data_IF_196651606079
#
_entry.id   IF_196651606079
#
_cell.length_a   1.000
_cell.length_b   1.000
_cell.length_c   1.000
_cell.angle_alpha   90.00
_cell.angle_beta   90.00
_cell.angle_gamma   90.00
#
_symmetry.space_group_name_H-M   'P 1'
#
loop_
_entity.id
_entity.type
_entity.pdbx_description
1 polymer ?
#
# COMPACT_ATOMS: atom_id res chain seq x y z
N UNK A 1 -34.82 15.67 10.87
CA UNK A 1 -34.33 14.52 10.88
C UNK A 1 -32.58 15.46 10.40
N UNK A 2 -32.06 14.89 11.32
CA UNK A 2 -30.37 15.10 11.09
C UNK A 2 -30.09 13.80 9.73
N UNK A 3 -29.82 14.29 8.76
CA UNK A 3 -29.20 13.36 8.28
C UNK A 3 -27.96 12.80 8.04
N UNK A 4 -27.84 11.21 8.34
CA UNK A 4 -26.62 10.66 9.14
C UNK A 4 -25.56 10.63 7.98
N UNK A 5 -24.38 10.80 8.91
CA UNK A 5 -23.09 11.19 7.94
C UNK A 5 -22.75 9.53 7.57
N UNK A 6 -22.26 9.70 6.40
CA UNK A 6 -22.01 8.34 5.76
C UNK A 6 -21.04 7.89 6.11
N UNK A 7 -20.42 6.88 5.74
CA UNK A 7 -18.82 6.51 5.87
C UNK A 7 -17.76 7.45 5.00
N UNK A 8 -17.98 7.49 3.46
CA UNK A 8 -17.08 8.38 3.12
C UNK A 8 -17.80 9.91 3.53
N UNK A 9 -18.30 10.42 3.79
CA UNK A 9 -18.29 12.14 4.42
C UNK A 9 -17.21 12.28 5.60
N UNK A 10 -17.78 10.69 6.22
CA UNK A 10 -16.93 10.87 7.43
C UNK A 10 -15.61 10.87 7.22
N UNK A 11 -15.04 9.83 6.90
CA UNK A 11 -13.34 9.31 6.13
C UNK A 11 -12.76 10.95 5.73
N UNK A 12 -13.85 11.95 4.64
CA UNK A 12 -13.40 12.62 4.05
C UNK A 12 -13.09 14.03 5.17
N UNK A 13 -14.38 13.94 5.73
CA UNK A 13 -13.65 15.30 7.16
C UNK A 13 -12.19 14.69 7.23
N UNK A 14 -12.73 13.37 7.84
CA UNK A 14 -11.32 13.35 8.65
C UNK A 14 -9.88 13.27 8.07
N UNK A 15 -9.75 13.39 6.62
CA UNK A 15 -9.02 13.57 5.45
C UNK A 15 -8.28 15.07 5.22
N UNK A 16 -9.61 15.94 5.46
CA UNK A 16 -9.65 17.29 5.44
C UNK A 16 -9.43 17.98 6.93
N UNK A 17 -9.11 16.94 8.13
CA UNK A 17 -8.90 17.72 9.38
C UNK A 17 -10.00 18.13 10.14
N UNK A 18 -11.39 17.84 9.66
CA UNK A 18 -11.96 18.26 9.97
C UNK A 18 -12.70 17.01 11.20
N UNK A 19 -14.10 17.01 12.14
CA UNK A 19 -14.68 17.02 12.69
C UNK A 19 -15.82 16.35 12.20
N UNK A 20 -16.33 15.18 12.26
CA UNK A 20 -17.68 14.55 12.17
C UNK A 20 -18.19 13.93 13.58
N UNK A 21 -19.32 13.67 13.12
CA UNK A 21 -20.35 12.68 14.27
C UNK A 21 -19.44 11.70 15.20
N UNK A 22 -18.29 11.20 14.79
CA UNK A 22 -17.34 10.95 15.38
C UNK A 22 -15.70 10.69 15.18
N UNK A 23 -15.31 9.79 15.49
CA UNK A 23 -13.66 9.50 14.69
C UNK A 23 -14.02 8.34 13.81
N UNK A 24 -13.93 8.65 12.45
CA UNK A 24 -13.61 7.21 11.44
C UNK A 24 -13.06 6.06 12.26
N UNK A 25 -13.37 4.81 11.95
CA UNK A 25 -12.57 3.86 11.95
C UNK A 25 -13.01 2.52 10.97
N UNK A 26 -11.94 2.85 10.33
CA UNK A 26 -11.18 2.33 8.67
C UNK A 26 -10.16 1.55 8.74
N UNK A 27 -10.03 -0.25 8.20
CA UNK A 27 -9.06 -1.04 8.64
C UNK A 27 -8.09 -0.77 6.90
N UNK A 28 -7.05 -0.24 7.18
CA UNK A 28 -5.91 -0.03 6.26
C UNK A 28 -6.16 -1.53 5.07
N UNK A 29 -5.89 -2.53 6.03
CA UNK A 29 -6.06 -3.79 5.28
C UNK A 29 -6.32 -4.74 6.32
N UNK A 30 -7.39 -5.40 6.15
CA UNK A 30 -8.12 -7.05 6.48
C UNK A 30 -8.33 -8.39 5.75
N UNK A 31 -7.26 -8.83 6.03
CA UNK A 31 -6.96 -10.14 5.20
C UNK A 31 -8.02 -11.27 5.72
N UNK A 32 -7.68 -11.29 6.93
CA UNK A 32 -8.62 -11.99 7.72
C UNK A 32 -10.25 -12.06 7.28
N UNK A 33 -10.31 -11.01 7.06
CA UNK A 33 -12.22 -10.74 7.12
C UNK A 33 -12.34 -11.24 5.36
N UNK A 34 -11.31 -10.62 4.46
CA UNK A 34 -11.35 -10.52 2.92
C UNK A 34 -11.46 -12.30 2.85
N UNK A 35 -10.55 -12.94 2.99
CA UNK A 35 -10.64 -14.41 3.50
C UNK A 35 -11.78 -14.99 3.52
N UNK A 36 -12.28 -14.74 4.57
CA UNK A 36 -14.16 -15.23 4.62
C UNK A 36 -14.98 -14.82 4.17
N UNK A 37 -14.55 -13.81 3.40
CA UNK A 37 -15.66 -13.27 2.04
C UNK A 37 -15.36 -13.63 0.40
N UNK A 38 -14.40 -14.42 0.24
CA UNK A 38 -14.01 -15.08 -1.18
C UNK A 38 -12.72 -14.48 -1.62
N UNK A 39 -12.64 -13.39 -1.02
CA UNK A 39 -11.37 -12.28 -2.20
C UNK A 39 -12.28 -11.20 -2.49
N UNK A 40 -13.77 -11.22 -2.23
CA UNK A 40 -14.86 -10.13 -2.95
C UNK A 40 -14.48 -8.79 -2.26
N UNK A 41 -13.92 -7.86 -2.81
CA UNK A 41 -13.79 -6.10 -2.49
C UNK A 41 -15.35 -5.70 -2.27
N UNK A 42 -16.36 -5.81 -2.31
CA UNK A 42 -17.53 -5.50 -2.77
C UNK A 42 -18.39 -6.10 -0.97
N UNK A 43 -18.21 -7.49 -0.85
CA UNK A 43 -18.73 -8.25 0.26
C UNK A 43 -17.91 -7.45 1.57
N UNK A 44 -16.74 -7.64 1.15
CA UNK A 44 -15.86 -7.28 2.29
C UNK A 44 -15.93 -5.60 3.13
N UNK A 45 -16.32 -4.86 1.70
CA UNK A 45 -17.10 -3.59 2.57
C UNK A 45 -18.13 -3.21 3.20
N UNK A 46 -19.00 -4.54 2.54
CA UNK A 46 -20.45 -4.47 3.44
C UNK A 46 -20.52 -4.98 4.55
N UNK A 47 -19.34 -6.02 5.04
CA UNK A 47 -18.70 -6.92 6.03
C UNK A 47 -18.64 -6.15 7.01
N UNK A 48 -17.84 -4.56 6.74
CA UNK A 48 -16.90 -3.82 7.25
C UNK A 48 -18.20 -2.74 7.77
N UNK A 49 -18.83 -2.78 7.04
CA UNK A 49 -19.80 -1.60 7.29
C UNK A 49 -21.05 -2.12 8.30
N UNK A 50 -21.25 -3.79 8.09
CA UNK A 50 -22.13 -4.35 9.23
C UNK A 50 -21.79 -4.58 10.50
N UNK A 51 -19.73 -4.41 10.87
CA UNK A 51 -19.04 -4.31 12.07
C UNK A 51 -19.20 -3.27 12.55
N UNK A 52 -19.96 -2.23 11.89
CA UNK A 52 -20.14 -0.69 12.70
C UNK A 52 -18.70 0.21 11.92
N UNK A 53 -18.02 -0.21 10.83
CA UNK A 53 -16.69 0.10 10.95
C UNK A 53 -16.84 1.05 9.42
N UNK A 54 -15.81 2.19 9.42
CA UNK A 54 -16.31 3.04 7.93
C UNK A 54 -14.96 1.82 6.94
N UNK A 55 -15.11 2.32 5.83
CA UNK A 55 -14.75 1.27 4.83
C UNK A 55 -14.21 2.18 3.61
N UNK A 56 -13.91 1.74 2.80
CA UNK A 56 -13.47 1.99 1.27
C UNK A 56 -13.22 0.94 0.01
N UNK A 57 -13.67 1.71 -0.72
CA UNK A 57 -13.73 0.40 -1.96
C UNK A 57 -12.35 0.99 -3.18
N UNK A 58 -11.66 -0.28 -3.23
CA UNK A 58 -10.56 -0.04 -4.14
C UNK A 58 -10.58 -0.62 -5.48
N UNK A 59 -10.80 0.65 -6.61
CA UNK A 59 -10.77 0.32 -8.04
C UNK A 59 -9.54 0.24 -8.53
N UNK A 60 -8.89 -0.27 -9.28
CA UNK A 60 -9.59 -2.01 -9.98
C UNK A 60 -9.48 -2.98 -8.58
N UNK A 61 -10.25 -3.50 -8.69
CA UNK A 61 -10.45 -4.37 -7.44
C UNK A 61 -9.21 -5.56 -7.88
N UNK A 62 -8.78 -6.03 -6.92
CA UNK A 62 -7.84 -7.52 -7.13
C UNK A 62 -8.54 -8.95 -7.55
N UNK A 63 -10.03 -8.86 -6.90
CA UNK A 63 -10.45 -10.24 -6.97
C UNK A 63 -10.86 -10.41 -8.88
N UNK A 64 -11.26 -9.44 -9.61
CA UNK A 64 -11.63 -9.69 -10.28
C UNK A 64 -10.86 -9.79 -11.92
N UNK A 65 -9.33 -9.63 -11.27
CA UNK A 65 -7.95 -9.76 -12.33
C UNK A 65 -7.24 -11.15 -11.99
N UNK A 66 -7.25 -12.06 -12.85
CA UNK A 66 -6.07 -13.16 -12.64
C UNK A 66 -4.77 -12.45 -12.93
N UNK A 67 -3.37 -11.95 -12.22
CA UNK A 67 -2.33 -11.34 -12.11
C UNK A 67 -1.32 -12.06 -11.81
N UNK A 68 -0.88 -13.17 -12.25
CA UNK A 68 0.25 -14.40 -11.73
C UNK A 68 1.52 -13.55 -11.72
N UNK A 69 2.08 -12.62 -12.67
CA UNK A 69 2.76 -11.76 -12.83
C UNK A 69 3.01 -10.89 -11.80
N UNK A 70 2.00 -10.52 -11.09
CA UNK A 70 2.06 -9.15 -10.00
C UNK A 70 0.70 -9.35 -8.91
N UNK A 71 0.61 -10.84 -8.17
CA UNK A 71 -0.05 -10.70 -7.39
C UNK A 71 -1.23 -10.21 -6.64
N UNK A 72 0.12 -9.51 -5.92
CA UNK A 72 0.16 -7.87 -4.89
C UNK A 72 0.20 -6.41 -5.06
N UNK A 73 0.13 -6.09 -6.57
CA UNK A 73 -0.38 -5.17 -7.49
C UNK A 73 -1.10 -4.68 -7.29
N UNK A 74 -2.04 -3.82 -6.83
CA UNK A 74 -3.23 -3.60 -7.00
C UNK A 74 -3.10 -2.24 -8.17
N UNK A 75 -4.26 -1.92 -8.84
CA UNK A 75 -4.41 -0.91 -9.84
C UNK A 75 -4.17 -1.61 -10.92
N UNK A 76 -3.91 -0.91 -12.16
CA UNK A 76 -3.72 -1.69 -13.83
C UNK A 76 -2.77 -2.93 -14.02
N UNK A 77 -2.91 -4.12 -14.66
CA UNK A 77 -2.15 -4.99 -14.96
C UNK A 77 -1.08 -4.46 -15.30
N UNK A 78 0.33 -5.05 -14.65
CA UNK A 78 1.89 -4.64 -15.58
C UNK A 78 1.59 -5.59 -16.95
N UNK A 79 1.80 -5.13 -18.09
CA UNK A 79 2.19 -5.54 -19.65
C UNK A 79 3.33 -5.59 -20.01
N UNK A 80 3.68 -6.39 -20.50
CA UNK A 80 5.01 -6.25 -21.44
C UNK A 80 4.92 -6.39 -22.92
N UNK A 81 6.58 -5.82 -23.05
CA UNK A 81 6.12 -5.83 -24.56
C UNK A 81 5.62 -7.14 -25.00
N UNK A 82 5.18 -7.22 -26.41
CA UNK A 82 5.01 -8.58 -27.05
C UNK A 82 6.45 -8.69 -27.81
N UNK A 83 7.45 -8.62 -27.88
CA UNK A 83 9.05 -8.52 -27.64
C UNK A 83 9.88 -9.05 -26.51
N UNK A 84 9.11 -9.43 -25.51
CA UNK A 84 9.24 -10.13 -24.61
C UNK A 84 8.97 -11.85 -24.30
N UNK A 85 10.37 -12.74 -24.52
CA UNK A 85 9.98 -14.09 -24.11
C UNK A 85 10.08 -14.31 -22.83
N UNK A 86 9.80 -15.16 -22.26
CA UNK A 86 9.88 -15.61 -20.93
C UNK A 86 10.36 -17.40 -20.79
N UNK A 87 10.98 -17.60 -19.69
CA UNK A 87 11.50 -19.43 -19.52
C UNK A 87 11.49 -18.95 -18.13
N UNK A 88 11.37 -20.06 -18.13
CA UNK A 88 11.11 -20.44 -16.21
C UNK A 88 11.69 -22.13 -16.04
N UNK A 89 12.20 -21.99 -14.95
CA UNK A 89 12.53 -23.85 -14.74
C UNK A 89 12.89 -24.03 -13.31
N UNK A 90 12.89 -25.17 -12.99
CA UNK A 90 13.62 -25.30 -11.53
C UNK A 90 14.49 -26.25 -11.19
N UNK A 91 15.12 -25.99 -10.34
CA UNK A 91 16.44 -26.56 -10.50
C UNK A 91 16.86 -27.42 -9.20
N UNK A 92 16.92 -28.34 -8.40
CA UNK A 92 17.48 -29.14 -7.23
C UNK A 92 19.03 -28.80 -7.27
N UNK A 93 19.39 -27.93 -5.87
CA UNK A 93 20.83 -28.07 -5.91
C UNK A 93 20.57 -28.15 -4.19
N UNK A 94 21.60 -29.06 -3.81
CA UNK A 94 21.68 -29.54 -2.67
C UNK A 94 20.77 -29.60 -1.80
N UNK A 95 19.63 -30.48 -1.98
CA UNK A 95 18.60 -30.58 -1.66
C UNK A 95 17.86 -29.44 -1.40
N UNK A 96 18.08 -28.21 -2.06
CA UNK A 96 17.42 -26.93 -2.05
C UNK A 96 16.35 -27.01 -3.54
N UNK A 97 15.33 -26.34 -3.35
CA UNK A 97 14.48 -25.80 -5.04
C UNK A 97 14.51 -24.57 -4.87
N UNK A 98 15.12 -24.27 -6.43
CA UNK A 98 15.51 -22.84 -7.16
C UNK A 98 14.43 -22.97 -8.28
N UNK A 99 13.83 -21.47 -8.49
CA UNK A 99 13.16 -21.42 -9.65
C UNK A 99 13.92 -20.26 -9.95
N UNK A 100 14.04 -20.47 -11.49
CA UNK A 100 14.89 -19.67 -12.17
C UNK A 100 13.60 -19.02 -13.41
N UNK A 101 13.77 -17.31 -13.95
CA UNK A 101 13.55 -17.12 -14.80
C UNK A 101 13.92 -16.25 -15.35
N UNK A 102 13.78 -15.94 -16.90
CA UNK A 102 14.56 -15.42 -17.42
C UNK A 102 13.38 -14.38 -18.90
N UNK A 103 13.81 -13.42 -18.99
CA UNK A 103 13.23 -12.54 -19.91
C UNK A 103 14.00 -12.16 -20.69
N UNK A 104 13.69 -12.60 -22.25
CA UNK A 104 14.64 -12.17 -23.04
C UNK A 104 13.79 -11.02 -24.04
N UNK A 105 14.58 -9.74 -24.15
CA UNK A 105 14.10 -8.29 -24.40
C UNK A 105 15.07 -8.13 -25.35
N UNK A 106 14.96 -7.36 -26.38
CA UNK A 106 15.87 -6.72 -27.11
C UNK A 106 16.59 -5.71 -27.15
N UNK A 107 16.10 -4.92 -25.31
CA UNK A 107 17.51 -4.52 -24.23
C UNK A 107 18.22 -5.70 -23.91
N UNK A 108 18.39 -6.70 -23.94
CA UNK A 108 19.13 -7.81 -22.89
C UNK A 108 18.46 -8.76 -22.24
N UNK A 109 18.72 -9.25 -21.63
CA UNK A 109 18.17 -10.25 -20.83
C UNK A 109 18.05 -10.41 -19.34
N UNK A 110 17.14 -10.20 -18.46
CA UNK A 110 16.91 -9.99 -16.93
C UNK A 110 16.48 -11.55 -16.83
N UNK A 111 17.35 -11.83 -15.60
CA UNK A 111 17.06 -13.16 -15.02
C UNK A 111 17.14 -13.35 -13.21
N UNK A 112 16.19 -13.60 -12.80
CA UNK A 112 15.92 -13.92 -11.65
C UNK A 112 16.53 -15.41 -11.27
N UNK A 113 16.69 -15.48 -9.87
CA UNK A 113 16.44 -16.73 -9.04
C UNK A 113 15.95 -16.86 -7.92
N UNK A 114 15.12 -17.62 -7.26
CA UNK A 114 14.44 -17.80 -6.01
C UNK A 114 14.71 -19.12 -5.38
N UNK A 115 14.75 -18.93 -3.87
CA UNK A 115 14.94 -20.08 -3.38
C UNK A 115 14.01 -20.32 -2.78
N UNK A 116 12.88 -21.69 -2.70
CA UNK A 116 11.57 -21.98 -2.57
C UNK A 116 11.41 -22.22 -0.58
N UNK A 117 10.58 -21.92 -0.43
CA UNK A 117 10.31 -21.90 1.20
C UNK A 117 9.05 -22.81 1.16
N UNK A 118 8.70 -23.45 2.34
CA UNK A 118 7.74 -23.71 2.95
C UNK A 118 5.98 -23.57 2.18
N UNK A 119 6.41 -21.87 2.60
CA UNK A 119 5.28 -21.10 2.34
C UNK A 119 5.36 -20.30 1.04
N UNK A 120 6.12 -20.44 -0.04
CA UNK A 120 6.10 -20.37 -1.10
C UNK A 120 4.84 -20.86 -1.84
N UNK A 121 3.80 -19.33 -2.11
CA UNK A 121 2.36 -19.52 -2.36
C UNK A 121 2.54 -19.49 -4.04
N UNK A 122 3.67 -19.78 -5.27
CA UNK A 122 3.59 -19.66 -6.64
C UNK A 122 3.79 -21.03 -7.21
N UNK A 123 4.05 -21.93 -6.22
CA UNK A 123 4.22 -23.71 -7.29
C UNK A 123 5.94 -23.50 -7.80
N UNK A 124 5.55 -23.37 -9.22
CA UNK A 124 6.78 -23.19 -9.95
C UNK A 124 7.03 -22.07 -10.60
N UNK A 125 6.35 -21.15 -10.27
CA UNK A 125 6.17 -19.86 -10.89
C UNK A 125 7.22 -18.75 -10.21
N UNK A 126 7.81 -18.03 -10.69
CA UNK A 126 8.22 -16.97 -10.36
C UNK A 126 7.18 -15.39 -10.54
N UNK A 127 6.71 -14.78 -9.89
CA UNK A 127 6.34 -13.53 -10.29
C UNK A 127 7.07 -12.80 -10.43
N UNK A 128 6.59 -11.71 -11.49
CA UNK A 128 7.56 -10.19 -11.75
C UNK A 128 7.56 -9.34 -10.85
N UNK A 129 6.84 -9.47 -9.98
CA UNK A 129 6.92 -8.44 -8.93
C UNK A 129 5.52 -9.00 -7.22
N UNK A 130 6.45 -9.44 -6.71
CA UNK A 130 5.55 -9.93 -5.26
C UNK A 130 6.33 -9.62 -4.12
N UNK A 131 6.04 -9.95 -2.92
CA UNK A 131 6.59 -9.77 -1.37
C UNK A 131 7.38 -10.72 -1.05
N UNK A 132 6.80 -12.10 -1.42
CA UNK A 132 7.53 -13.15 -1.33
C UNK A 132 8.81 -13.18 -1.89
N UNK A 133 9.19 -12.92 -3.12
CA UNK A 133 10.44 -12.71 -3.58
C UNK A 133 11.67 -11.97 -2.71
N UNK A 134 11.45 -11.19 -2.43
CA UNK A 134 11.97 -10.34 -1.34
C UNK A 134 12.69 -10.91 -0.40
N UNK A 135 12.46 -11.78 0.09
CA UNK A 135 13.78 -12.69 0.95
C UNK A 135 13.80 -13.81 0.41
N UNK A 136 13.62 -14.23 -0.56
CA UNK A 136 13.79 -15.37 -1.57
C UNK A 136 14.52 -15.14 -2.58
N UNK A 137 14.98 -14.23 -2.90
CA UNK A 137 15.77 -13.89 -4.22
C UNK A 137 17.27 -13.88 -4.20
N UNK A 138 17.83 -15.09 -4.97
CA UNK A 138 19.24 -15.02 -4.21
C UNK A 138 19.79 -14.40 -5.40
N UNK A 139 18.92 -14.31 -6.87
CA UNK A 139 19.71 -13.32 -7.74
C UNK A 139 18.61 -12.35 -7.78
N UNK A 140 18.72 -11.08 -7.74
CA UNK A 140 17.47 -10.27 -8.22
C UNK A 140 17.47 -9.79 -9.82
N UNK A 141 16.13 -9.30 -9.69
CA UNK A 141 16.17 -9.15 -11.17
C UNK A 141 17.05 -8.31 -12.19
N UNK A 142 17.03 -6.92 -11.32
CA UNK A 142 17.89 -5.90 -11.69
C UNK A 142 18.64 -5.74 -10.78
N UNK A 143 20.12 -5.58 -11.34
CA UNK A 143 21.20 -5.70 -10.41
C UNK A 143 22.43 -4.05 -10.64
N UNK A 144 22.19 -3.67 -12.02
CA UNK A 144 23.24 -2.95 -12.62
C UNK A 144 22.32 -1.68 -13.51
N UNK A 145 22.76 -0.80 -14.43
CA UNK A 145 22.32 0.57 -15.23
C UNK A 145 22.07 -0.27 -15.74
N UNK A 146 22.79 -1.36 -16.58
CA UNK A 146 22.29 -2.10 -18.41
C UNK A 146 21.06 -2.69 -18.31
N UNK A 147 20.67 -3.29 -16.96
CA UNK A 147 19.57 -3.85 -16.55
C UNK A 147 18.18 -3.02 -16.94
N UNK A 148 18.62 -2.12 -16.65
CA UNK A 148 17.27 -0.82 -17.40
C UNK A 148 16.67 -1.07 -18.44
N UNK A 149 17.84 -1.22 -19.62
CA UNK A 149 17.28 -1.20 -21.27
C UNK A 149 16.33 -2.24 -21.05
N UNK A 150 16.42 -3.24 -20.37
CA UNK A 150 15.89 -4.41 -20.96
C UNK A 150 14.36 -4.43 -19.44
N UNK A 151 14.59 -3.48 -18.77
CA UNK A 151 13.26 -3.28 -18.33
C UNK A 151 12.02 -2.46 -18.49
N UNK A 152 12.47 -1.81 -19.48
CA UNK A 152 11.57 -1.10 -19.97
C UNK A 152 10.60 -1.74 -20.74
N UNK A 153 11.71 -2.95 -21.32
CA UNK A 153 9.89 -4.12 -21.91
C UNK A 153 9.17 -4.74 -21.38
N UNK A 154 9.38 -4.86 -19.70
CA UNK A 154 8.53 -4.84 -18.96
C UNK A 154 7.58 -4.00 -18.66
N UNK A 155 7.78 -2.56 -18.74
CA UNK A 155 7.40 -1.63 -17.78
C UNK A 155 6.26 -1.05 -19.31
N UNK A 156 5.69 -1.59 -19.99
CA UNK A 156 4.75 -0.47 -20.90
C UNK A 156 3.71 0.03 -20.25
N UNK A 157 3.13 0.93 -21.27
CA UNK A 157 1.84 1.69 -20.68
C UNK A 157 0.53 0.79 -20.72
N UNK A 158 -0.33 1.11 -20.10
CA UNK A 158 -1.62 0.01 -19.71
C UNK A 158 -2.00 -0.04 -21.69
N UNK A 159 -2.92 -0.97 -21.91
CA UNK A 159 -3.24 -0.97 -22.97
C UNK A 159 -4.70 -0.45 -23.33
N UNK A 160 -5.42 -0.56 -24.61
CA UNK A 160 -6.63 -0.49 -24.51
C UNK A 160 -7.57 -0.96 -24.15
N UNK A 161 -7.01 -2.18 -23.88
CA UNK A 161 -8.17 -3.52 -23.32
C UNK A 161 -8.45 -3.24 -21.80
N UNK A 162 -6.90 -2.91 -21.36
CA UNK A 162 -6.96 -2.52 -19.93
C UNK A 162 -8.02 -1.35 -19.25
N UNK A 163 -7.91 -0.28 -20.30
CA UNK A 163 -8.58 0.94 -19.92
C UNK A 163 -9.76 0.94 -19.90
N UNK A 164 -10.65 -0.06 -21.10
CA UNK A 164 -11.51 -0.46 -20.88
C UNK A 164 -12.45 -0.84 -19.98
N UNK A 165 -11.86 -2.15 -19.27
CA UNK A 165 -11.90 -2.97 -18.27
C UNK A 165 -12.19 -2.03 -17.38
N UNK A 166 -10.86 -0.89 -16.97
CA UNK A 166 -10.54 -0.06 -15.90
C UNK A 166 -11.97 0.28 -15.90
N UNK A 167 -12.48 0.80 -16.97
CA UNK A 167 -13.52 1.89 -17.61
C UNK A 167 -15.03 1.45 -16.54
N UNK A 168 -15.05 0.43 -17.15
CA UNK A 168 -16.38 -0.59 -16.95
C UNK A 168 -16.47 -1.29 -15.58
N UNK A 169 -15.57 -1.52 -14.82
CA UNK A 169 -15.39 -1.83 -13.19
C UNK A 169 -15.30 -0.70 -12.45
N UNK A 170 -15.04 1.11 -13.02
CA UNK A 170 -15.05 2.08 -11.95
C UNK A 170 -16.71 2.24 -12.05
N UNK A 171 -17.43 2.00 -13.36
CA UNK A 171 -19.37 2.21 -13.52
C UNK A 171 -19.55 1.80 -12.52
N UNK A 172 -19.49 0.53 -12.21
CA UNK A 172 -19.99 -0.76 -11.10
C UNK A 172 -19.78 -0.22 -9.94
N UNK A 173 -18.44 0.21 -9.60
CA UNK A 173 -17.75 0.72 -8.16
C UNK A 173 -18.23 1.95 -7.64
N UNK A 174 -18.52 2.67 -8.59
CA UNK A 174 -19.11 4.17 -8.17
C UNK A 174 -20.44 4.11 -7.66
N UNK A 175 -21.37 3.03 -9.04
CA UNK A 175 -22.57 2.75 -8.09
C UNK A 175 -22.85 2.62 -6.86
N UNK A 176 -21.81 1.02 -6.50
CA UNK A 176 -21.78 0.75 -5.03
C UNK A 176 -21.44 1.77 -4.18
N UNK A 177 -20.33 2.78 -4.22
CA UNK A 177 -19.94 3.80 -3.31
C UNK A 177 -21.05 4.17 -2.93
N UNK A 178 -21.91 5.21 -4.13
CA UNK A 178 -23.23 5.91 -4.08
C UNK A 178 -24.20 5.07 -3.14
N UNK A 179 -24.61 4.09 -3.35
CA UNK A 179 -25.49 3.31 -2.64
C UNK A 179 -25.33 2.88 -1.43
N UNK A 180 -23.67 2.52 -1.28
CA UNK A 180 -23.71 2.73 0.35
C UNK A 180 -22.33 3.06 1.09
N UNK A 181 -22.56 4.55 0.65
CA UNK A 181 -22.09 5.60 1.20
C UNK A 181 -20.34 5.27 1.68
N UNK A 182 -19.28 4.83 1.03
CA UNK A 182 -18.28 4.41 1.22
C UNK A 182 -17.66 5.11 0.21
N UNK A 183 -16.14 5.65 0.28
CA UNK A 183 -15.35 6.01 -0.01
C UNK A 183 -14.71 5.06 -1.10
N UNK A 184 -14.34 6.45 -2.61
CA UNK A 184 -14.41 5.19 -3.60
C UNK A 184 -12.31 5.86 -3.58
N UNK A 185 -11.37 4.35 -3.62
CA UNK A 185 -10.00 4.58 -3.39
C UNK A 185 -9.28 4.05 -4.86
N UNK A 186 -8.42 4.41 -5.75
CA UNK A 186 -7.90 3.98 -6.43
C UNK A 186 -6.25 3.78 -5.81
N UNK A 187 -5.34 3.37 -7.28
CA UNK A 187 -3.44 3.69 -7.33
C UNK A 187 -3.05 2.68 -7.58
N UNK A 188 -2.39 2.22 -5.66
CA UNK A 188 -1.36 1.87 -5.28
C UNK A 188 -0.07 1.79 -5.99
N UNK A 189 -0.05 3.31 -6.10
CA UNK A 189 1.31 3.61 -6.80
C UNK A 189 2.73 2.84 -5.92
N UNK A 190 3.56 3.07 -6.44
CA UNK A 190 5.07 2.71 -6.08
C UNK A 190 5.44 2.84 -6.53
N UNK A 191 6.74 2.59 -5.36
CA UNK A 191 8.33 3.71 -5.92
C UNK A 191 9.27 2.66 -5.38
N UNK A 192 9.60 2.88 -4.22
CA UNK A 192 10.91 1.66 -3.66
C UNK A 192 10.62 0.18 -3.40
N UNK A 193 9.02 0.49 -3.08
CA UNK A 193 8.74 -0.82 -3.10
C UNK A 193 8.80 -1.76 -4.21
N UNK A 194 8.58 -1.54 -6.03
CA UNK A 194 9.16 -1.82 -6.80
C UNK A 194 10.45 -1.87 -7.13
N UNK A 195 11.28 -0.86 -6.51
CA UNK A 195 12.58 -1.66 -6.64
C UNK A 195 13.27 -2.33 -5.98
N UNK A 196 12.46 -2.31 -4.51
CA UNK A 196 12.96 -3.50 -3.73
C UNK A 196 12.61 -4.54 -4.65
N UNK A 197 11.33 -5.39 -4.98
CA UNK A 197 10.73 -6.59 -5.50
C UNK A 197 12.22 -6.82 -6.93
N UNK A 198 12.57 -5.84 -7.57
CA UNK A 198 13.59 -5.64 -8.59
C UNK A 198 15.13 -5.96 -8.38
N UNK A 199 15.23 -5.49 -7.52
CA UNK A 199 16.72 -5.27 -6.71
C UNK A 199 17.18 -6.53 -5.71
N UNK A 200 15.97 -6.51 -4.75
CA UNK A 200 15.89 -7.50 -3.83
C UNK A 200 16.42 -6.16 -2.48
N UNK A 201 16.49 -6.38 -1.01
CA UNK A 201 16.37 -5.79 -0.03
C UNK A 201 17.55 -5.40 0.11
N UNK A 202 18.51 -6.08 0.51
CA UNK A 202 19.81 -5.88 0.94
C UNK A 202 21.02 -5.60 -0.23
N UNK A 203 20.74 -5.62 -1.37
CA UNK A 203 21.48 -4.90 -2.53
C UNK A 203 20.57 -3.64 -2.92
N UNK A 204 19.44 -3.56 -3.06
CA UNK A 204 18.89 -1.93 -2.79
C UNK A 204 19.35 -0.78 -2.17
N UNK A 205 19.86 -1.07 -0.88
CA UNK A 205 19.64 -0.87 0.59
C UNK A 205 21.23 -0.06 0.55
N UNK A 206 22.27 -1.31 -0.31
CA UNK A 206 23.70 -1.08 -0.22
C UNK A 206 23.92 0.35 -1.39
N UNK A 207 22.91 -0.11 -2.60
CA UNK A 207 23.18 0.75 -3.73
C UNK A 207 22.69 2.28 -3.65
N UNK A 208 21.56 2.21 -2.61
CA UNK A 208 21.35 3.44 -2.30
C UNK A 208 22.22 4.73 -1.58
N UNK A 209 23.63 3.83 -0.91
CA UNK A 209 24.59 4.47 -0.73
C UNK A 209 26.28 4.72 -1.83
N UNK A 210 25.87 3.32 -2.39
CA UNK A 210 27.14 3.03 -3.30
C UNK A 210 27.06 3.34 -4.48
N UNK A 211 25.76 3.48 -5.05
CA UNK A 211 25.41 3.41 -6.13
C UNK A 211 23.92 4.27 -6.17
N UNK A 212 23.75 5.56 -6.03
CA UNK A 212 22.50 6.23 -6.02
C UNK A 212 22.34 7.03 -7.15
N UNK A 213 23.08 7.04 -8.18
CA UNK A 213 22.43 7.61 -9.66
C UNK A 213 22.03 6.64 -10.36
N UNK A 214 22.64 5.08 -9.76
CA UNK A 214 21.65 3.74 -10.56
C UNK A 214 20.47 4.15 -9.85
N UNK A 215 20.52 3.77 -8.84
CA UNK A 215 19.20 3.61 -8.22
C UNK A 215 17.87 5.15 -8.24
N UNK A 216 18.42 6.33 -8.73
CA UNK A 216 17.63 7.42 -9.28
C UNK A 216 17.36 7.05 -10.51
N UNK A 217 17.56 6.42 -11.07
CA UNK A 217 17.76 6.54 -12.66
C UNK A 217 16.89 5.24 -12.67
N UNK A 218 16.86 4.08 -11.67
CA UNK A 218 15.65 3.22 -11.82
C UNK A 218 14.76 3.69 -11.01
N UNK A 219 14.32 4.07 -10.71
CA UNK A 219 13.34 5.11 -9.27
C UNK A 219 13.04 5.58 -10.32
N UNK A 220 13.29 6.67 -11.45
CA UNK A 220 12.42 7.46 -12.46
C UNK A 220 12.39 6.88 -13.69
N UNK A 221 12.51 5.53 -14.31
CA UNK A 221 12.20 4.69 -15.00
C UNK A 221 10.73 3.89 -14.52
N UNK A 222 10.75 3.51 -13.23
CA UNK A 222 9.66 2.78 -12.73
C UNK A 222 8.20 4.21 -12.04
N UNK A 223 8.70 5.35 -11.87
CA UNK A 223 7.45 6.49 -12.09
C UNK A 223 7.09 7.02 -13.52
N UNK A 224 8.09 6.82 -14.27
CA UNK A 224 7.81 6.81 -15.79
C UNK A 224 6.71 6.16 -16.51
N UNK A 225 6.45 5.04 -15.87
CA UNK A 225 5.65 3.75 -16.08
C UNK A 225 4.41 4.01 -15.48
N UNK A 226 4.74 4.25 -13.55
CA UNK A 226 3.82 4.52 -13.22
C UNK A 226 2.99 5.20 -13.06
N UNK A 227 3.16 6.75 -13.47
CA UNK A 227 2.99 7.97 -13.92
C UNK A 227 1.62 7.75 -15.18
N UNK A 228 2.00 6.66 -16.18
CA UNK A 228 1.01 6.37 -17.63
C UNK A 228 0.00 5.27 -16.82
N UNK A 229 -0.05 4.52 -15.90
CA UNK A 229 -0.78 3.98 -15.00
C UNK A 229 -2.13 4.86 -14.46
N UNK A 230 -1.48 6.29 -13.64
CA UNK A 230 -1.42 6.71 -13.12
C UNK A 230 -3.10 7.66 -13.19
N UNK A 231 -2.65 8.36 -14.79
CA UNK A 231 -3.06 9.09 -15.88
C UNK A 231 -4.68 8.25 -15.56
N UNK A 232 -4.84 7.19 -16.16
CA UNK A 232 -5.91 6.24 -16.44
C UNK A 232 -6.68 5.93 -15.09
N UNK A 233 -5.55 5.86 -13.98
CA UNK A 233 -6.81 5.37 -12.55
C UNK A 233 -6.89 6.74 -12.19
N UNK A 234 -6.97 8.07 -12.54
CA UNK A 234 -7.49 9.30 -12.22
C UNK A 234 -8.74 9.88 -13.20
N UNK A 235 -8.47 9.30 -14.11
CA UNK A 235 -9.76 9.60 -14.80
C UNK A 235 -10.72 9.05 -14.85
N UNK A 236 -10.79 8.43 -13.32
CA UNK A 236 -12.31 8.10 -12.45
C UNK A 236 -12.51 8.83 -11.32
N UNK A 237 -13.65 9.08 -11.28
CA UNK A 237 -14.27 9.98 -9.84
C UNK A 237 -13.55 9.63 -8.68
N UNK A 238 -12.80 9.21 -8.36
CA UNK A 238 -12.16 9.02 -6.94
C UNK A 238 -12.10 10.00 -5.84
N UNK A 239 -12.05 9.53 -4.68
CA UNK A 239 -12.23 10.46 -3.36
C UNK A 239 -10.60 10.54 -2.79
N UNK A 240 -9.76 9.26 -3.21
CA UNK A 240 -8.43 9.08 -2.85
C UNK A 240 -7.73 8.45 -3.94
N UNK A 241 -6.45 8.20 -4.15
CA UNK A 241 -5.58 7.54 -4.70
C UNK A 241 -4.39 7.92 -4.20
N UNK A 242 -3.82 6.24 -3.63
CA UNK A 242 -3.23 5.51 -2.45
C UNK A 242 -2.20 5.29 -3.28
N UNK A 243 -0.91 6.14 -2.37
CA UNK A 243 0.59 5.07 -3.04
C UNK A 243 0.89 4.29 -1.79
N UNK A 244 1.07 3.15 -2.55
CA UNK A 244 1.92 1.91 -1.55
C UNK A 244 3.21 2.36 -1.50
N UNK A 245 4.25 2.58 -0.32
CA UNK A 245 5.56 3.01 -0.07
C UNK A 245 6.00 2.42 1.03
N UNK A 246 5.69 1.00 1.37
CA UNK A 246 6.70 0.45 3.07
C UNK A 246 7.67 0.62 3.15
N UNK A 247 8.45 0.60 2.13
CA UNK A 247 10.18 0.89 2.27
C UNK A 247 11.30 1.70 1.67
N UNK A 248 10.36 2.95 1.70
CA UNK A 248 10.25 4.48 1.79
C UNK A 248 11.02 4.94 3.04
N UNK A 249 10.73 4.37 4.38
CA UNK A 249 10.66 5.31 5.73
C UNK A 249 12.37 4.76 6.05
N UNK A 250 12.65 5.75 7.05
CA UNK A 250 14.48 5.24 7.06
C UNK A 250 14.63 4.12 7.98
N UNK A 251 13.74 3.00 8.34
CA UNK A 251 14.29 2.11 8.66
C UNK A 251 14.70 1.13 7.03
N UNK A 252 14.70 2.07 5.97
CA UNK A 252 15.46 1.28 4.65
C UNK A 252 16.28 2.55 3.87
N UNK A 253 16.29 3.33 3.94
CA UNK A 253 16.64 4.56 3.06
C UNK A 253 17.01 5.86 4.16
N UNK A 254 18.02 6.51 3.83
CA UNK A 254 18.57 7.63 5.07
C UNK A 254 17.48 8.94 4.23
N UNK A 255 17.37 9.84 5.70
CA UNK A 255 16.82 10.88 4.77
C UNK A 255 17.13 11.51 3.83
N UNK A 256 18.31 11.43 3.58
CA UNK A 256 18.84 12.61 2.59
C UNK A 256 18.89 12.12 1.12
N UNK A 257 19.09 10.55 1.02
CA UNK A 257 18.69 10.00 0.24
C UNK A 257 17.08 10.10 -0.32
N UNK A 258 15.87 10.02 0.50
CA UNK A 258 14.66 10.29 0.11
C UNK A 258 14.02 11.59 -0.14
N UNK A 259 15.11 12.45 0.15
CA UNK A 259 15.14 13.95 0.63
C UNK A 259 15.11 14.22 -1.44
N UNK A 260 16.37 13.77 -1.90
CA UNK A 260 17.14 13.77 -3.54
C UNK A 260 16.19 12.87 -4.23
N UNK A 261 15.65 11.34 -3.88
CA UNK A 261 15.66 10.78 -5.00
C UNK A 261 14.08 10.41 -5.06
N UNK A 262 13.43 10.80 -3.74
CA UNK A 262 11.73 9.96 -3.59
C UNK A 262 11.31 11.22 -3.87
N UNK A 263 11.18 12.15 -2.55
CA UNK A 263 10.28 13.40 -2.58
C UNK A 263 10.04 13.73 -3.80
N UNK A 264 11.15 14.16 -4.91
CA UNK A 264 10.73 14.89 -5.78
C UNK A 264 9.60 14.10 -6.70
N UNK A 265 9.74 12.96 -6.67
CA UNK A 265 9.00 12.05 -7.55
C UNK A 265 7.39 11.87 -6.93
N UNK A 266 7.53 11.74 -5.54
CA UNK A 266 6.22 11.93 -4.93
C UNK A 266 5.53 13.02 -5.21
N UNK A 267 6.15 14.23 -4.97
CA UNK A 267 5.29 15.57 -5.03
C UNK A 267 4.71 15.88 -6.31
N UNK A 268 5.72 15.25 -7.53
CA UNK A 268 4.71 15.03 -8.82
C UNK A 268 4.04 14.44 -9.23
N UNK A 269 3.71 13.25 -8.21
CA UNK A 269 2.66 11.91 -8.32
C UNK A 269 1.49 12.58 -7.49
N UNK A 270 1.76 13.49 -6.14
CA UNK A 270 0.53 14.35 -5.16
C UNK A 270 0.13 15.62 -6.67
N UNK A 271 0.89 16.49 -7.01
CA UNK A 271 0.46 17.29 -7.98
C UNK A 271 -0.28 16.69 -8.99
N UNK A 272 -0.18 15.73 -9.72
CA UNK A 272 -1.00 14.94 -10.59
C UNK A 272 -2.26 14.21 -10.13
N UNK A 273 -2.36 13.90 -8.56
CA UNK A 273 -3.48 13.23 -8.42
C UNK A 273 -4.27 14.80 -7.86
N UNK A 274 -3.92 15.76 -7.36
CA UNK A 274 -4.48 17.10 -7.11
C UNK A 274 -5.04 17.97 -8.59
N UNK A 275 -4.59 17.86 -9.53
CA UNK A 275 -4.74 18.23 -10.85
C UNK A 275 -6.08 17.63 -10.81
N UNK A 276 -6.39 16.56 -11.16
CA UNK A 276 -7.49 15.92 -11.56
C UNK A 276 -8.81 15.75 -10.09
N UNK A 277 -8.35 16.64 -8.91
CA UNK A 277 -9.61 16.96 -7.70
C UNK A 277 -9.07 15.73 -6.85
N UNK A 278 -8.57 14.58 -6.84
CA UNK A 278 -8.29 13.63 -6.46
C UNK A 278 -7.66 13.76 -4.93
N UNK A 279 -7.87 13.23 -3.77
CA UNK A 279 -6.70 13.59 -2.52
C UNK A 279 -5.69 12.65 -2.67
N UNK A 280 -4.96 12.56 -2.35
CA UNK A 280 -3.54 11.83 -2.35
C UNK A 280 -3.10 11.11 -0.68
N UNK A 281 -3.53 9.83 -0.29
CA UNK A 281 -3.00 8.68 0.45
C UNK A 281 -1.27 8.40 0.56
N UNK A 282 -0.62 8.55 1.56
CA UNK A 282 0.56 7.76 1.60
C UNK A 282 0.63 7.10 2.67
N UNK A 283 0.96 5.72 2.39
CA UNK A 283 1.55 4.44 3.21
C UNK A 283 2.31 4.62 3.46
N UNK A 284 3.11 4.66 4.63
CA UNK A 284 4.56 4.68 5.55
C UNK A 284 4.20 4.43 7.01
N UNK A 285 4.42 3.27 6.86
CA UNK A 285 4.37 2.28 8.34
C UNK A 285 5.67 2.77 9.51
N UNK A 286 6.90 2.83 8.66
CA UNK A 286 7.68 2.40 9.96
C UNK A 286 8.78 4.15 9.66
N UNK A 287 10.14 3.85 10.20
CA UNK A 287 11.15 5.14 10.00
C UNK A 287 10.37 6.74 10.07
N UNK A 288 9.22 6.73 10.63
CA UNK A 288 8.82 8.39 10.58
C UNK A 288 9.58 9.24 11.02
N UNK A 289 9.94 9.04 12.02
CA UNK A 289 10.54 10.82 13.19
C UNK A 289 11.52 10.97 12.26
N UNK A 290 12.57 10.42 11.62
CA UNK A 290 13.60 11.83 10.86
C UNK A 290 12.87 12.25 9.86
N UNK A 291 11.95 11.75 9.18
CA UNK A 291 11.14 12.54 8.20
C UNK A 291 10.02 13.19 7.92
N UNK A 292 9.41 13.44 9.49
CA UNK A 292 8.53 14.24 9.40
C UNK A 292 8.35 15.58 8.79
N UNK A 293 9.53 16.08 8.75
CA UNK A 293 9.71 17.66 7.79
C UNK A 293 9.25 16.97 6.40
N UNK A 294 10.22 16.60 5.95
CA UNK A 294 10.24 16.02 4.47
C UNK A 294 8.50 15.69 4.13
N UNK A 295 8.22 14.42 4.53
CA UNK A 295 6.50 14.10 4.73
C UNK A 295 6.00 15.51 4.70
N UNK A 296 5.72 16.13 5.75
CA UNK A 296 4.93 17.24 5.90
C UNK A 296 5.38 18.42 4.34
N UNK A 297 6.69 18.59 3.71
CA UNK A 297 6.82 19.22 2.54
C UNK A 297 6.21 18.37 1.18
N UNK A 298 5.76 17.16 1.33
CA UNK A 298 5.56 16.75 0.21
C UNK A 298 4.25 16.67 -0.20
N UNK A 299 3.07 17.09 0.52
CA UNK A 299 1.75 17.80 -0.04
C UNK A 299 0.85 16.97 -0.15
N UNK A 300 0.86 15.62 0.33
CA UNK A 300 -0.34 14.47 0.91
C UNK A 300 -1.24 14.82 1.57
N UNK A 301 -2.14 14.25 1.21
CA UNK A 301 -3.40 14.68 2.41
C UNK A 301 -3.94 13.81 3.61
N UNK A 302 -3.15 12.74 3.07
CA UNK A 302 -3.36 11.83 4.43
C UNK A 302 -2.23 10.73 4.42
N UNK A 303 -1.33 10.78 5.55
CA UNK A 303 -0.64 10.04 6.02
C UNK A 303 -1.57 8.36 6.18
N UNK A 304 -1.25 7.25 5.84
CA UNK A 304 -1.81 5.79 6.01
C UNK A 304 -0.31 4.98 6.55
N UNK A 305 -0.90 4.24 8.13
CA UNK A 305 0.15 3.40 8.52
C UNK A 305 1.04 3.59 9.74
N UNK A 306 0.56 5.39 10.46
CA UNK A 306 1.33 5.11 11.65
C UNK A 306 1.00 4.31 12.56
N UNK A 307 2.27 2.97 12.74
CA UNK A 307 2.31 2.40 13.79
C UNK A 307 3.36 2.56 14.74
N UNK A 308 2.55 2.73 15.94
CA UNK A 308 3.68 3.25 17.42
C UNK A 308 4.70 2.09 17.60
N UNK A 309 4.49 1.20 17.36
CA UNK A 309 5.32 -0.13 17.67
C UNK A 309 5.98 -0.67 16.32
N UNK A 310 5.46 -0.80 15.12
CA UNK A 310 6.52 -1.60 14.26
C UNK A 310 7.79 -0.16 14.01
N UNK A 311 9.18 -0.93 13.59
CA UNK A 311 10.37 -0.39 13.57
C UNK A 311 10.98 0.39 14.44
N UNK A 312 11.12 1.64 13.98
CA UNK A 312 11.96 2.85 15.36
C UNK A 312 10.20 3.41 16.07
N UNK A 313 10.73 3.22 17.41
CA UNK A 313 9.48 4.02 17.85
C UNK A 313 9.04 4.94 17.20
N UNK A 314 7.38 5.13 17.68
CA UNK A 314 6.87 6.83 17.04
C UNK A 314 5.88 6.82 18.11
N UNK A 315 6.36 8.48 18.40
CA UNK A 315 5.55 9.33 19.44
C UNK A 315 4.81 9.65 18.97
N UNK A 316 3.38 8.93 19.22
CA UNK A 316 1.90 9.31 18.35
C UNK A 316 1.76 11.20 18.71
N UNK A 317 2.26 11.77 19.59
CA UNK A 317 2.02 12.98 20.26
C UNK A 317 3.34 14.09 19.42
N UNK A 318 4.43 13.48 19.15
CA UNK A 318 5.21 14.43 17.92
C UNK A 318 4.61 14.33 16.60
N UNK A 319 4.07 12.91 15.95
CA UNK A 319 3.37 12.81 14.75
C UNK A 319 2.66 14.24 14.80
N UNK A 320 1.40 14.08 15.77
CA UNK A 320 0.20 15.12 15.45
C UNK A 320 0.49 16.78 16.05
N UNK A 321 1.64 16.58 16.75
CA UNK A 321 2.54 18.16 16.71
C UNK A 321 3.37 18.45 14.74
N UNK A 322 4.02 17.53 14.00
CA UNK A 322 4.22 17.87 13.44
C UNK A 322 3.95 17.98 12.57
N UNK A 323 2.79 16.50 12.04
CA UNK A 323 2.41 16.74 10.85
C UNK A 323 0.51 16.87 10.68
N UNK A 324 -0.01 17.23 12.15
CA UNK A 324 -1.62 17.48 12.13
C UNK A 324 -2.41 17.87 11.89
N UNK A 325 -1.90 19.30 11.38
CA UNK A 325 -1.67 20.51 10.65
C UNK A 325 -1.96 20.59 9.55
N UNK A 326 -1.60 19.73 8.92
CA UNK A 326 -1.11 19.28 7.72
C UNK A 326 -1.81 18.69 6.78
N UNK A 327 -2.30 17.28 7.56
CA UNK A 327 -2.36 16.00 6.51
C UNK A 327 -3.27 15.59 7.45
N UNK A 328 -4.35 14.61 7.14
CA UNK A 328 -4.82 13.66 7.84
C UNK A 328 -4.07 12.26 8.34
N UNK A 329 -4.09 11.97 9.58
CA UNK A 329 -3.61 10.68 10.29
C UNK A 329 -4.21 9.91 10.26
N UNK A 330 -3.91 8.34 9.58
CA UNK A 330 -4.38 7.37 9.39
C UNK A 330 -4.12 6.11 10.15
N UNK A 331 -4.37 5.63 11.54
CA UNK A 331 -3.70 4.56 11.98
C UNK A 331 -3.88 4.30 13.44
N UNK A 332 -2.86 4.14 14.11
CA UNK A 332 -2.51 4.60 15.70
C UNK A 332 -2.68 3.16 16.65
N UNK A 333 -2.82 2.06 15.66
CA UNK A 333 -2.78 0.87 17.16
C UNK A 333 -1.70 -0.43 15.77
N UNK A 334 -1.07 -0.85 16.43
CA UNK A 334 -0.45 -2.03 15.69
C UNK A 334 -1.08 -3.26 15.71
N UNK A 335 -1.21 -3.48 14.24
CA UNK A 335 -2.31 -4.68 14.14
C UNK A 335 -1.80 -6.06 14.61
N UNK A 336 -0.10 -6.67 13.58
CA UNK A 336 0.49 -7.74 13.85
C UNK A 336 0.61 -7.65 15.42
N UNK A 337 1.27 -6.92 16.47
CA UNK A 337 1.60 -7.06 17.98
C UNK A 337 0.15 -6.86 18.88
N UNK A 338 -0.33 -5.19 18.93
CA UNK A 338 -1.20 -5.38 19.81
C UNK A 338 -2.99 -6.01 19.52
N UNK A 339 -3.17 -5.87 18.24
CA UNK A 339 -4.18 -6.59 17.45
C UNK A 339 -4.53 -8.13 17.82
N UNK A 340 -3.22 -8.87 16.97
CA UNK A 340 -3.22 -10.21 16.65
C UNK A 340 -2.79 -10.77 18.29
N UNK A 341 -2.28 -10.26 18.77
CA UNK A 341 -0.89 -10.97 19.94
C UNK A 341 -1.42 -10.48 20.98
N UNK A 342 -2.19 -8.77 21.54
CA UNK A 342 -1.80 -8.42 22.62
C UNK A 342 -3.39 -9.30 23.35
N UNK A 343 -3.23 -8.46 24.76
CA UNK A 343 -4.35 -8.97 25.39
C UNK A 343 -5.45 -7.76 25.88
N UNK A 344 -6.51 -8.06 25.94
CA UNK A 344 -7.38 -7.34 26.11
C UNK A 344 -7.47 -5.63 26.49
N UNK A 345 -6.76 -5.41 27.90
CA UNK A 345 -6.81 -4.57 28.50
C UNK A 345 -5.30 -3.65 27.18
N UNK A 346 -4.59 -4.34 26.78
CA UNK A 346 -3.33 -3.89 25.78
C UNK A 346 -3.64 -3.25 24.53
N UNK A 347 -5.10 -4.14 24.24
CA UNK A 347 -5.38 -3.56 23.04
C UNK A 347 -6.68 -2.47 23.64
N UNK A 348 -7.24 -2.52 24.48
CA UNK A 348 -7.83 -1.09 24.60
C UNK A 348 -7.52 -0.08 25.18
N UNK A 349 -6.18 -0.04 26.18
CA UNK A 349 -5.36 0.97 26.08
C UNK A 349 -4.92 1.88 24.62
N UNK A 350 -4.23 0.97 23.88
CA UNK A 350 -3.87 1.65 22.51
C UNK A 350 -4.62 1.80 21.85
N UNK A 351 -6.29 1.58 22.04
CA UNK A 351 -7.19 2.19 20.98
C UNK A 351 -7.08 3.65 22.10
N UNK A 352 -7.64 3.75 22.96
CA UNK A 352 -8.02 5.03 24.05
C UNK A 352 -6.80 5.91 23.66
N UNK A 353 -5.32 5.48 23.86
CA UNK A 353 -4.75 6.05 23.64
C UNK A 353 -4.17 6.82 22.11
N UNK A 354 -4.28 6.35 21.37
CA UNK A 354 -4.30 6.29 19.76
C UNK A 354 -5.56 7.53 19.60
N UNK A 355 -6.96 7.65 20.10
CA UNK A 355 -7.82 8.71 20.14
C UNK A 355 -7.32 9.55 20.60
N UNK A 356 -7.07 9.57 22.08
CA UNK A 356 -6.84 10.63 22.87
C UNK A 356 -5.46 11.61 22.39
N UNK A 357 -4.75 11.06 21.52
CA UNK A 357 -3.21 11.54 20.95
C UNK A 357 -3.61 12.09 19.51
N UNK A 358 -4.59 11.36 18.88
CA UNK A 358 -4.47 11.68 17.41
C UNK A 358 -6.02 12.51 17.32
N UNK A 359 -6.91 12.30 17.83
CA UNK A 359 -7.99 13.03 17.62
C UNK A 359 -8.94 14.22 18.24
N UNK A 360 -9.50 15.21 18.11
CA UNK A 360 -10.62 14.57 17.64
C UNK A 360 -10.80 15.03 15.57
N UNK A 361 -10.40 15.96 15.70
CA UNK A 361 -10.24 16.10 14.00
C UNK A 361 -8.59 15.56 13.06
N UNK A 362 -9.15 15.48 12.11
CA UNK A 362 -7.79 14.73 10.97
C UNK A 362 -7.07 13.23 11.77
N UNK A 363 -8.09 12.64 12.24
CA UNK A 363 -7.57 11.52 12.53
C UNK A 363 -8.41 9.93 11.99
N UNK A 364 -8.08 9.07 11.56
CA UNK A 364 -8.93 7.94 11.26
C UNK A 364 -8.20 6.56 11.54
N UNK A 365 -8.70 5.74 12.85
CA UNK A 365 -8.48 4.94 13.32
C UNK A 365 -8.27 3.57 12.73
N UNK A 366 -7.02 2.79 12.58
CA UNK A 366 -6.93 1.71 12.24
C UNK A 366 -5.61 0.51 13.11
N UNK A 367 -6.26 -0.52 12.87
CA UNK A 367 -5.14 -1.33 12.82
C UNK A 367 -3.84 -1.40 12.09
N UNK A 368 -2.94 -1.14 11.95
CA UNK A 368 -1.51 -0.60 10.92
C UNK A 368 -1.25 -1.78 10.55
N UNK A 369 -0.79 -1.88 9.12
CA UNK A 369 -0.50 -2.43 8.40
C UNK A 369 -1.31 -3.57 7.78
N UNK A 370 -2.18 -4.71 8.57
CA UNK A 370 -3.12 -5.70 7.94
C UNK A 370 -3.08 -6.86 9.26
N UNK A 371 -4.52 -6.96 8.91
CA UNK A 371 -5.17 -8.63 10.02
C UNK A 371 -4.99 -9.26 9.60
N UNK A 372 -4.27 -10.22 9.82
CA UNK A 372 -3.85 -11.42 8.54
C UNK A 372 -4.15 -12.89 9.32
N UNK A 373 -4.22 -12.47 10.53
CA UNK A 373 -4.78 -14.09 11.79
C UNK A 373 -6.06 -14.26 11.48
N UNK A 374 -6.29 -15.59 11.03
CA UNK A 374 -8.19 -16.02 11.24
C UNK A 374 -7.99 -17.25 12.24
N UNK A 375 -8.13 -16.43 13.42
CA UNK A 375 -8.49 -17.29 14.95
C UNK A 375 -9.76 -16.77 15.39
N UNK A 376 -9.94 -17.55 16.53
CA UNK A 376 -10.78 -17.25 17.74
C UNK A 376 -10.33 -16.19 18.55
N UNK A 377 -9.11 -16.30 18.41
CA UNK A 377 -8.81 -15.43 19.33
C UNK A 377 -8.38 -13.59 18.93
N UNK A 378 -7.85 -14.13 17.69
CA UNK A 378 -8.14 -12.50 16.98
C UNK A 378 -9.33 -11.60 16.56
N UNK A 379 -10.06 -12.59 16.51
CA UNK A 379 -11.73 -11.87 16.34
C UNK A 379 -12.37 -11.73 17.71
N UNK A 380 -11.61 -12.09 18.61
CA UNK A 380 -12.24 -11.74 20.23
C UNK A 380 -11.76 -10.40 20.42
N UNK A 381 -10.12 -10.60 19.75
CA UNK A 381 -9.36 -9.27 19.86
C UNK A 381 -9.91 -7.52 19.10
N UNK A 382 -10.63 -8.20 18.06
CA UNK A 382 -11.05 -7.05 17.80
C UNK A 382 -12.59 -6.44 17.45
N UNK A 383 -13.21 -7.63 18.87
CA UNK A 383 -14.51 -7.06 19.26
C UNK A 383 -14.23 -5.87 20.55
N UNK A 384 -12.63 -6.06 21.23
CA UNK A 384 -12.29 -5.61 22.07
C UNK A 384 -11.66 -4.04 21.81
N UNK A 385 -10.83 -3.88 20.42
CA UNK A 385 -10.54 -2.63 19.37
C UNK A 385 -12.41 -1.89 19.43
N UNK A 386 -12.84 -2.84 18.56
CA UNK A 386 -14.13 -2.10 18.32
C UNK A 386 -15.01 -1.47 19.01
N UNK A 387 -15.34 -2.45 20.53
CA UNK A 387 -15.55 -1.99 21.48
C UNK A 387 -15.17 -0.69 22.19
N UNK A 388 -13.95 -0.81 21.92
CA UNK A 388 -13.42 0.25 22.90
C UNK A 388 -13.22 1.60 22.25
N UNK A 389 -12.96 1.76 20.65
CA UNK A 389 -13.27 2.93 19.63
C UNK A 389 -14.58 2.92 19.83
N UNK A 390 -16.03 2.33 19.95
CA UNK A 390 -17.54 2.95 19.59
C UNK A 390 -17.14 3.66 21.70
N UNK A 391 -17.01 3.25 22.78
CA UNK A 391 -16.89 4.02 23.77
C UNK A 391 -16.11 5.10 23.82
N UNK A 392 -15.04 5.37 23.56
CA UNK A 392 -13.79 6.65 23.25
C UNK A 392 -14.25 7.52 22.19
N UNK A 393 -14.74 7.14 21.33
CA UNK A 393 -15.48 8.52 20.63
C UNK A 393 -16.53 8.89 21.19
N UNK A 394 -17.31 8.85 21.98
CA UNK A 394 -18.85 8.95 22.56
C UNK A 394 -18.52 10.42 24.01
N UNK A 395 -16.61 9.88 24.25
CA UNK A 395 -16.97 10.82 25.31
C UNK A 395 -15.72 12.04 25.28
#
# INVERSE_FOLDING_TARGET
>A
MSLRITSRQRMLAAIDREESDHIPCAFMSFTALRKRVQEDFYALCKAELQMGLDSFLFVPSLSRLQRPEHPELRGLPVRFSPQVEMQEWVEQLKGQRLLHKEYHTPGGVLTTRVKVSEDWPHGDHVPFIDDYQVPRAIRPLVSQRKDLDALHYLLTPPSREDILAYQAEVETACAFCEEHGVLLAGGWGIGMDMANWLCGMQELMALTILDEPFVSDLLDVIYQWNRQRMEVVLSAPLDLYIKRAWYEGCDFVTPRFYGRAILPLLKKEVELAHEHGVKFGYILTSGLLPMLGLIRDAGIDVLIGIDPIQGTHVDLLVIKQKLGDRMGLWGGVSGAVTVELGAEEEIRQAVRSAIQTLGPGGFVLSPVDNITVDTPQTWRNLEFFIDEWKRSWRN
#
